data_IF_697953862312
#
_entry.id   IF_697953862312
#
_cell.length_a   1.000
_cell.length_b   1.000
_cell.length_c   1.000
_cell.angle_alpha   90.00
_cell.angle_beta   90.00
_cell.angle_gamma   90.00
#
_symmetry.space_group_name_H-M   'P 1'
#
loop_
_entity.id
_entity.type
_entity.pdbx_description
1 polymer ?
#
# COMPACT_ATOMS: atom_id res chain seq x y z
N UNK A 1 1.23 1.69 0.45
CA UNK A 1 0.56 2.02 0.08
C UNK A 1 0.21 3.59 0.42
N UNK A 2 -0.68 4.05 1.35
CA UNK A 2 -0.97 5.61 1.74
C UNK A 2 0.31 6.57 1.33
N UNK A 3 1.06 5.96 1.82
CA UNK A 3 2.01 6.83 1.91
C UNK A 3 3.32 7.50 0.36
N UNK A 4 2.44 6.50 -0.52
CA UNK A 4 3.09 6.27 -1.92
C UNK A 4 2.08 7.33 -2.48
N UNK A 5 0.60 6.82 -2.68
CA UNK A 5 -0.25 7.87 -3.19
C UNK A 5 -0.63 9.18 -2.84
N UNK A 6 -0.48 9.65 -1.08
CA UNK A 6 0.05 10.66 -1.04
C UNK A 6 0.81 12.00 -1.58
N UNK A 7 1.51 11.54 -2.43
CA UNK A 7 2.44 11.99 -3.22
C UNK A 7 1.23 12.41 -4.82
N UNK A 8 0.38 11.95 -5.07
CA UNK A 8 -0.09 12.26 -6.43
C UNK A 8 -1.19 12.56 -5.86
N UNK A 9 -2.07 12.81 -4.84
CA UNK A 9 -3.26 12.72 -4.77
C UNK A 9 -3.52 12.77 -3.26
N UNK A 10 -4.86 12.99 -3.29
CA UNK A 10 -5.49 13.42 -1.53
C UNK A 10 -6.38 12.19 -1.32
N UNK A 11 -6.45 11.56 0.01
CA UNK A 11 -7.78 10.88 0.57
C UNK A 11 -8.57 11.95 1.24
N UNK A 12 -9.63 11.27 1.10
CA UNK A 12 -11.33 12.04 1.73
C UNK A 12 -11.61 10.24 2.61
N UNK A 13 -12.17 10.66 4.12
CA UNK A 13 -12.35 9.43 4.66
C UNK A 13 -11.40 8.42 5.25
N UNK A 14 -9.92 8.88 4.86
CA UNK A 14 -9.16 7.09 5.39
C UNK A 14 -9.85 6.83 6.96
N UNK A 15 -9.68 5.58 7.20
CA UNK A 15 -9.83 5.23 8.14
C UNK A 15 -8.31 4.47 9.04
N UNK A 16 -8.01 5.08 10.31
CA UNK A 16 -7.05 4.34 10.56
C UNK A 16 -7.59 2.60 10.89
N UNK A 17 -7.13 1.60 10.76
CA UNK A 17 -7.28 0.68 11.35
C UNK A 17 -6.32 -0.28 11.68
N UNK A 18 -6.29 -1.90 12.16
CA UNK A 18 -5.16 -2.43 12.85
C UNK A 18 -5.59 -4.37 12.01
N UNK A 19 -4.39 -4.93 11.87
CA UNK A 19 -4.22 -6.55 11.56
C UNK A 19 -5.53 -7.02 12.93
N UNK A 20 -6.00 -8.66 12.76
CA UNK A 20 -6.91 -9.10 13.46
C UNK A 20 -5.78 -9.68 14.94
N UNK A 21 -5.95 -9.55 16.30
CA UNK A 21 -5.84 -9.83 17.27
C UNK A 21 -5.02 -11.20 17.34
N UNK A 22 -5.59 -12.26 16.49
CA UNK A 22 -5.34 -13.62 15.87
C UNK A 22 -4.34 -13.59 14.81
N UNK A 23 -3.85 -12.66 14.49
CA UNK A 23 -2.93 -12.98 13.16
C UNK A 23 -1.19 -13.06 13.87
N UNK A 24 -0.53 -13.48 12.75
CA UNK A 24 1.01 -13.71 13.02
C UNK A 24 1.56 -12.56 13.61
N UNK A 25 0.83 -11.53 12.91
CA UNK A 25 1.71 -10.11 13.32
C UNK A 25 0.29 -9.50 13.89
N UNK A 26 -0.04 -9.59 15.31
CA UNK A 26 -1.63 -9.13 15.73
C UNK A 26 -1.42 -7.78 15.82
N UNK A 27 -2.66 -7.04 16.21
CA UNK A 27 -2.78 -4.77 16.20
C UNK A 27 -1.78 -4.60 15.18
N UNK A 28 -1.12 -4.78 14.30
CA UNK A 28 -0.50 -4.03 13.64
C UNK A 28 -0.94 -3.28 12.80
N UNK A 29 -0.45 -1.80 12.96
CA UNK A 29 -1.17 -0.61 12.80
C UNK A 29 -1.29 -0.50 11.17
N UNK A 30 -2.61 0.05 10.48
CA UNK A 30 -2.45 0.20 8.91
C UNK A 30 -3.70 1.14 8.60
N UNK A 31 -4.16 1.12 7.17
CA UNK A 31 -5.35 1.92 7.52
C UNK A 31 -6.25 0.60 6.41
N UNK A 32 -7.44 1.18 6.46
CA UNK A 32 -8.41 0.89 5.76
C UNK A 32 -8.69 1.71 5.07
N UNK A 33 -9.05 1.37 3.48
CA UNK A 33 -9.38 2.05 2.13
C UNK A 33 -10.62 2.61 1.89
N UNK A 34 -11.45 1.06 2.79
CA UNK A 34 -13.42 0.88 2.85
C UNK A 34 -13.83 2.11 2.73
N UNK A 35 -14.69 2.64 2.01
CA UNK A 35 -15.40 3.81 2.46
C UNK A 35 -14.60 5.26 1.85
N UNK A 36 -13.00 5.20 1.19
CA UNK A 36 -12.63 6.41 0.82
C UNK A 36 -12.40 6.83 -0.09
N UNK A 37 -12.64 7.92 -0.37
CA UNK A 37 -12.09 8.50 -1.82
C UNK A 37 -10.96 8.87 -1.84
N UNK A 38 -10.11 8.59 -3.20
CA UNK A 38 -8.97 9.09 -3.39
C UNK A 38 -9.14 9.87 -4.76
N UNK A 39 -8.36 11.59 -4.33
CA UNK A 39 -8.55 12.72 -5.87
C UNK A 39 -6.97 12.45 -6.01
N UNK A 40 -6.86 12.59 -7.88
CA UNK A 40 -5.67 12.78 -8.36
C UNK A 40 -6.11 13.34 -9.72
N UNK A 41 -5.22 13.98 -10.05
CA UNK A 41 -5.02 14.51 -11.54
C UNK A 41 -4.26 13.55 -12.36
N UNK A 42 -3.21 12.67 -11.87
CA UNK A 42 -2.38 11.66 -12.26
C UNK A 42 -2.64 10.16 -12.14
N UNK A 43 -3.35 9.80 -11.45
CA UNK A 43 -3.96 8.36 -11.42
C UNK A 43 -5.23 8.30 -11.05
N UNK A 44 -6.04 7.16 -11.00
CA UNK A 44 -7.12 6.79 -10.50
C UNK A 44 -7.04 5.31 -9.49
N UNK A 45 -6.83 5.45 -8.66
CA UNK A 45 -6.64 4.48 -7.54
C UNK A 45 -8.36 4.01 -7.30
N UNK A 46 -8.60 2.35 -7.01
CA UNK A 46 -9.51 1.66 -7.10
C UNK A 46 -9.07 0.64 -5.67
N UNK A 47 -9.41 1.02 -4.54
CA UNK A 47 -9.27 -0.15 -3.30
C UNK A 47 -10.90 -1.04 -3.17
N UNK A 48 -10.45 -1.99 -3.21
CA UNK A 48 -11.32 -3.89 -2.87
C UNK A 48 -10.77 -4.21 -1.24
N UNK A 49 -11.19 -4.28 -0.05
CA UNK A 49 -11.06 -5.28 0.79
C UNK A 49 -11.87 -5.92 1.26
N UNK A 50 -11.69 -7.15 0.47
CA UNK A 50 -12.70 -8.60 1.07
C UNK A 50 -13.08 -8.93 2.20
N UNK A 51 -12.20 -9.13 2.58
CA UNK A 51 -12.36 -9.27 4.07
C UNK A 51 -12.35 -8.12 5.69
N UNK A 52 -12.80 -8.12 6.64
CA UNK A 52 -12.55 -7.00 7.76
C UNK A 52 -11.47 -7.64 8.86
N UNK A 53 -10.51 -6.98 9.54
CA UNK A 53 -10.04 -7.47 10.32
C UNK A 53 -10.55 -7.91 11.71
N UNK A 54 -12.05 -8.45 11.40
CA UNK A 54 -12.86 -8.91 13.05
C UNK A 54 -12.80 -10.42 12.61
N UNK A 55 -12.25 -11.61 13.08
CA UNK A 55 -12.03 -13.01 12.89
C UNK A 55 -13.99 -13.43 14.01
N UNK A 56 -14.77 -14.35 13.25
CA UNK A 56 -15.61 -15.40 14.20
C UNK A 56 -15.73 -16.50 13.31
N UNK A 57 -15.08 -17.56 13.51
CA UNK A 57 -15.75 -19.17 13.84
C UNK A 57 -13.98 -19.79 13.44
N UNK A 58 -12.98 -18.87 13.09
CA UNK A 58 -11.43 -19.10 12.58
C UNK A 58 -11.61 -18.44 11.38
N UNK A 59 -12.49 -17.46 10.77
CA UNK A 59 -12.19 -17.33 9.72
C UNK A 59 -12.37 -15.41 9.68
N UNK A 60 -11.86 -14.69 9.14
CA UNK A 60 -12.30 -13.47 8.81
C UNK A 60 -13.65 -12.93 8.49
N UNK A 61 -14.52 -12.07 8.84
CA UNK A 61 -15.95 -11.32 8.29
C UNK A 61 -15.14 -10.73 6.90
N UNK A 62 -16.26 -11.16 5.89
CA UNK A 62 -16.55 -10.72 4.32
C UNK A 62 -17.06 -9.43 4.41
N UNK A 63 -16.19 -8.29 3.59
CA UNK A 63 -16.65 -6.99 3.53
C UNK A 63 -17.27 -5.99 2.31
N UNK A 64 -16.09 -6.84 1.09
CA UNK A 64 -16.34 -6.53 -0.24
C UNK A 64 -16.67 -7.88 -1.06
N UNK A 65 -17.10 -7.72 -2.02
CA UNK A 65 -16.66 -8.20 -3.17
C UNK A 65 -16.44 -7.97 -4.09
N UNK A 66 -15.14 -8.29 -5.23
CA UNK A 66 -14.74 -8.28 -6.35
C UNK A 66 -15.58 -8.32 -7.32
N UNK A 67 -15.58 -7.65 -8.03
CA UNK A 67 -16.43 -7.20 -9.70
C UNK A 67 -15.95 -8.73 -10.86
N UNK A 68 -16.56 -8.77 -11.77
CA UNK A 68 -16.18 -9.70 -12.63
C UNK A 68 -14.69 -9.50 -12.95
N UNK A 69 -14.66 -8.24 -13.16
CA UNK A 69 -13.42 -7.66 -14.16
C UNK A 69 -12.21 -7.45 -13.03
N UNK A 70 -12.78 -7.32 -11.40
CA UNK A 70 -11.55 -7.24 -11.08
C UNK A 70 -10.96 -8.96 -10.30
N UNK A 71 -12.48 -9.74 -10.25
CA UNK A 71 -11.50 -11.23 -10.30
C UNK A 71 -11.10 -11.75 -11.64
N UNK A 72 -11.37 -11.17 -13.28
CA UNK A 72 -10.49 -11.68 -14.12
C UNK A 72 -8.76 -11.19 -14.11
N UNK A 73 -8.76 -9.50 -13.37
CA UNK A 73 -7.42 -9.04 -13.33
C UNK A 73 -6.51 -9.97 -12.38
N UNK A 74 -7.01 -10.31 -11.26
CA UNK A 74 -6.47 -11.03 -10.20
C UNK A 74 -6.22 -12.61 -10.69
N UNK A 75 -6.88 -12.92 -11.59
CA UNK A 75 -6.88 -14.24 -12.16
C UNK A 75 -5.80 -14.37 -13.17
N UNK A 76 -5.89 -13.17 -14.62
CA UNK A 76 -4.98 -13.42 -15.25
C UNK A 76 -2.99 -13.33 -14.64
N UNK A 77 -3.28 -12.47 -13.59
CA UNK A 77 -2.08 -12.50 -12.70
C UNK A 77 -1.27 -13.02 -12.13
N UNK A 78 -2.18 -14.58 -12.21
CA UNK A 78 -1.50 -15.89 -11.72
C UNK A 78 -0.92 -16.12 -10.06
N UNK A 79 -0.98 -14.64 -9.69
CA UNK A 79 -0.96 -14.61 -7.86
C UNK A 79 -2.04 -14.36 -7.00
N UNK A 80 -1.80 -14.75 -5.88
CA UNK A 80 -2.68 -15.36 -4.38
C UNK A 80 -2.66 -14.00 -3.55
N UNK A 81 -1.31 -13.79 -3.08
CA UNK A 81 -0.86 -13.16 -1.91
C UNK A 81 -1.15 -11.76 -1.94
N UNK A 82 -1.98 -11.32 -0.92
CA UNK A 82 -2.58 -10.23 -0.20
C UNK A 82 -1.38 -9.38 0.34
N UNK A 83 -1.51 -8.18 0.22
CA UNK A 83 -2.15 -7.17 -0.39
C UNK A 83 -1.51 -7.78 -1.89
N UNK A 84 -2.57 -7.58 -3.20
CA UNK A 84 -2.58 -7.36 -4.72
C UNK A 84 -2.78 -6.09 -4.60
N UNK A 85 -1.70 -6.01 -5.64
CA UNK A 85 -2.01 -4.37 -6.59
C UNK A 85 -1.54 -4.41 -8.01
N UNK A 86 -2.24 -3.83 -8.64
CA UNK A 86 -2.18 -4.06 -10.45
C UNK A 86 -1.90 -2.26 -10.39
N UNK A 87 -0.79 -2.27 -11.31
CA UNK A 87 -0.38 -0.78 -11.93
C UNK A 87 -0.19 -0.73 -13.65
N UNK A 88 -1.78 -0.63 -13.68
CA UNK A 88 -2.25 -0.55 -15.17
C UNK A 88 -2.14 -1.68 -15.92
N UNK A 89 -2.00 -2.52 -15.27
CA UNK A 89 -1.28 -4.07 -16.52
C UNK A 89 -0.03 -4.25 -16.57
N UNK A 90 0.89 -3.00 -15.89
CA UNK A 90 2.25 -2.91 -16.15
C UNK A 90 2.85 -3.85 -15.31
N UNK A 91 2.96 -3.43 -14.01
CA UNK A 91 3.15 -4.06 -12.52
C UNK A 91 2.47 -4.69 -11.84
N UNK A 92 3.14 -5.10 -11.04
CA UNK A 92 2.56 -6.24 -9.94
C UNK A 92 3.04 -6.24 -8.62
N UNK A 93 2.29 -6.35 -7.66
CA UNK A 93 2.71 -6.48 -6.38
C UNK A 93 1.98 -7.45 -5.38
N UNK A 94 2.45 -8.55 -5.26
CA UNK A 94 1.82 -9.67 -4.44
C UNK A 94 2.56 -9.91 -3.11
N UNK A 95 1.68 -9.86 -2.15
CA UNK A 95 1.73 -10.13 -0.70
C UNK A 95 2.68 -8.88 -0.27
N UNK A 96 2.61 -8.51 1.10
CA UNK A 96 3.39 -7.22 1.31
C UNK A 96 4.38 -6.76 1.22
N UNK A 97 5.41 -6.03 1.10
CA UNK A 97 6.40 -4.88 0.48
C UNK A 97 7.48 -5.43 1.71
N UNK A 98 7.03 -4.95 2.79
CA UNK A 98 7.84 -5.44 4.16
C UNK A 98 7.67 -5.74 4.99
N UNK A 99 7.91 -6.30 6.16
CA UNK A 99 7.90 -7.39 7.11
C UNK A 99 7.03 -6.08 7.86
N UNK A 100 5.43 -6.97 8.19
CA UNK A 100 4.73 -6.10 9.49
C UNK A 100 5.03 -6.21 10.91
N UNK A 101 6.68 -6.70 10.96
CA UNK A 101 6.87 -6.54 12.39
C UNK A 101 7.41 -5.48 12.64
N UNK A 102 7.75 -4.86 11.92
CA UNK A 102 8.90 -2.97 11.89
C UNK A 102 7.55 -2.63 12.57
N UNK A 103 6.25 -2.43 12.95
CA UNK A 103 5.20 -2.17 13.16
C UNK A 103 4.47 -1.91 14.43
N UNK A 104 4.91 -3.58 14.95
CA UNK A 104 4.13 -4.26 15.90
C UNK A 104 4.45 -2.93 17.13
N UNK A 105 3.72 -3.19 18.28
CA UNK A 105 3.37 -2.19 19.78
C UNK A 105 3.47 -0.35 19.34
N UNK A 106 3.07 -0.24 18.36
CA UNK A 106 3.60 0.97 17.76
C UNK A 106 2.13 1.23 17.57
N UNK A 107 1.32 2.90 17.42
CA UNK A 107 0.63 3.44 17.29
C UNK A 107 1.21 4.79 16.26
N UNK A 108 -0.41 5.17 15.42
CA UNK A 108 -0.21 5.81 14.16
C UNK A 108 0.80 7.24 14.81
N UNK A 109 0.70 8.20 16.08
CA UNK A 109 1.25 8.93 16.13
C UNK A 109 3.23 8.58 16.06
N UNK A 110 3.19 7.38 16.67
CA UNK A 110 4.37 6.86 16.97
C UNK A 110 5.22 6.57 15.65
N UNK A 111 4.61 5.88 14.82
CA UNK A 111 5.35 5.34 13.05
C UNK A 111 5.42 6.82 12.73
N UNK A 112 4.35 7.56 12.88
CA UNK A 112 4.50 8.66 11.72
C UNK A 112 5.79 9.44 12.18
N UNK A 113 6.25 9.94 13.67
CA UNK A 113 7.41 10.56 14.19
C UNK A 113 8.72 9.62 13.73
N UNK A 114 8.69 8.31 13.80
CA UNK A 114 9.90 7.32 13.45
C UNK A 114 9.86 7.56 11.97
N UNK A 115 9.26 7.70 10.96
CA UNK A 115 8.92 7.91 9.09
C UNK A 115 10.26 9.18 9.36
N UNK A 116 10.06 10.27 10.20
CA UNK A 116 10.62 11.07 9.76
C UNK A 116 11.90 11.15 9.86
N UNK A 117 12.43 10.06 10.77
CA UNK A 117 14.14 9.93 11.13
C UNK A 117 14.44 8.67 9.87
N UNK A 118 15.00 9.43 9.02
CA UNK A 118 15.65 8.30 7.77
C UNK A 118 16.43 7.35 8.22
N UNK A 119 17.24 7.27 9.81
CA UNK A 119 18.13 5.99 9.99
C UNK A 119 16.77 5.29 10.83
N UNK A 120 15.57 5.35 11.01
CA UNK A 120 14.84 4.12 11.87
C UNK A 120 14.58 3.60 11.11
N UNK A 121 14.40 2.03 11.20
CA UNK A 121 13.94 0.64 10.37
C UNK A 121 12.61 1.05 10.05
N UNK A 122 11.50 1.73 11.00
CA UNK A 122 10.43 2.34 10.18
C UNK A 122 10.46 2.88 9.27
N UNK A 123 11.20 3.81 8.77
CA UNK A 123 11.29 4.76 7.46
C UNK A 123 12.14 4.30 6.81
N UNK A 124 12.96 3.41 6.59
CA UNK A 124 13.78 2.34 6.20
C UNK A 124 12.52 1.42 5.04
N UNK A 125 11.34 1.06 5.76
CA UNK A 125 10.80 -0.42 5.34
C UNK A 125 9.51 0.71 4.99
N UNK A 126 8.86 1.38 5.61
CA UNK A 126 7.65 2.29 4.49
C UNK A 126 8.13 3.02 3.80
N UNK A 127 8.91 4.03 3.75
CA UNK A 127 9.52 5.21 2.90
C UNK A 127 10.41 4.08 1.62
N UNK A 128 10.86 3.06 1.94
CA UNK A 128 11.46 2.26 1.03
C UNK A 128 10.71 1.29 0.13
N UNK A 129 9.25 1.05 0.82
CA UNK A 129 8.62 0.39 0.39
C UNK A 129 7.49 1.49 -0.83
N UNK A 130 7.55 2.53 -0.18
CA UNK A 130 6.46 3.78 -0.88
C UNK A 130 7.47 4.14 -1.80
N UNK A 131 8.61 4.18 -2.23
CA UNK A 131 9.41 4.64 -3.06
C UNK A 131 9.20 3.81 -4.44
N UNK A 132 9.53 2.17 -3.57
CA UNK A 132 9.41 1.44 -5.06
C UNK A 132 7.92 1.01 -5.40
N UNK A 133 6.55 1.63 -5.13
CA UNK A 133 5.14 1.83 -5.41
C UNK A 133 5.03 3.17 -6.19
N UNK A 134 6.16 4.43 -5.65
CA UNK A 134 5.69 5.36 -6.73
C UNK A 134 6.65 5.04 -7.99
N UNK A 135 7.87 4.33 -8.30
CA UNK A 135 8.56 4.61 -9.21
C UNK A 135 7.88 3.22 -10.21
N UNK A 136 6.83 2.49 -9.56
CA UNK A 136 5.63 2.07 -10.56
C UNK A 136 4.94 3.00 -10.62
N UNK A 137 3.88 3.72 -10.49
CA UNK A 137 3.53 4.52 -10.91
C UNK A 137 4.13 5.79 -11.38
N UNK A 138 5.28 6.36 -11.31
CA UNK A 138 5.90 7.37 -12.34
C UNK A 138 6.14 6.60 -13.95
N UNK A 139 6.62 5.50 -14.09
CA UNK A 139 6.48 4.71 -15.11
C UNK A 139 4.79 4.75 -15.83
N UNK A 140 3.77 4.96 -15.01
CA UNK A 140 2.70 4.94 -15.78
C UNK A 140 1.88 5.98 -15.72
N UNK A 141 2.68 7.23 -15.49
CA UNK A 141 2.11 8.27 -15.48
C UNK A 141 3.11 9.55 -16.39
N UNK A 142 4.09 8.52 -16.99
CA UNK A 142 5.29 9.34 -17.94
C UNK A 142 6.27 10.19 -17.20
N UNK A 143 6.55 9.73 -15.59
CA UNK A 143 7.28 10.35 -15.52
C UNK A 143 6.92 11.80 -14.53
N UNK A 144 5.01 11.83 -14.65
CA UNK A 144 4.48 13.02 -13.99
C UNK A 144 3.83 12.88 -12.47
N UNK A 145 3.76 13.45 -11.92
CA UNK A 145 4.84 14.70 -11.56
C UNK A 145 6.37 14.48 -11.37
N UNK A 146 7.24 14.99 -12.10
CA UNK A 146 8.53 15.35 -12.19
C UNK A 146 8.89 15.78 -10.87
N UNK A 147 8.65 16.25 -9.77
CA UNK A 147 9.05 16.92 -8.49
C UNK A 147 8.78 15.63 -7.66
N UNK A 148 8.07 14.57 -7.85
CA UNK A 148 7.57 13.21 -6.94
C UNK A 148 8.70 12.17 -8.10
N UNK A 149 8.83 12.14 -9.18
CA UNK A 149 9.52 11.42 -10.26
C UNK A 149 10.91 11.18 -10.19
N UNK A 150 11.14 12.27 -9.83
CA UNK A 150 12.92 12.69 -9.82
C UNK A 150 13.27 13.04 -8.39
N UNK A 151 12.55 12.82 -7.25
CA UNK A 151 12.82 13.01 -5.55
C UNK A 151 14.04 11.85 -5.58
N UNK A 152 15.08 12.38 -4.52
CA UNK A 152 16.36 11.18 -4.78
C UNK A 152 16.07 9.82 -4.31
N UNK A 153 15.01 10.02 -2.99
CA UNK A 153 14.61 8.54 -3.02
C UNK A 153 13.74 7.29 -3.69
N UNK A 154 13.16 7.91 -4.77
CA UNK A 154 12.26 7.75 -6.07
C UNK A 154 13.51 7.31 -7.05
N UNK A 155 14.66 8.34 -7.52
CA UNK A 155 15.67 7.33 -8.06
C UNK A 155 16.74 6.49 -7.58
N UNK A 156 16.51 6.46 -6.20
CA UNK A 156 17.70 5.78 -5.66
C UNK A 156 17.10 3.89 -5.53
N UNK A 157 15.60 3.90 -5.23
CA UNK A 157 14.88 2.91 -5.46
C UNK A 157 14.56 2.25 -7.09
N UNK A 158 14.33 3.25 -7.80
CA UNK A 158 14.51 3.37 -9.08
C UNK A 158 15.89 2.55 -9.56
N UNK A 159 16.93 3.03 -9.34
CA UNK A 159 18.29 2.45 -9.37
C UNK A 159 18.29 0.29 -8.60
N UNK A 160 18.17 0.71 -7.44
CA UNK A 160 17.83 -0.55 -6.73
C UNK A 160 17.02 -1.58 -7.46
N UNK A 161 15.91 -0.97 -8.62
CA UNK A 161 15.32 -2.45 -8.98
C UNK A 161 15.74 -2.56 -10.54
N UNK A 162 16.82 -1.94 -10.93
CA UNK A 162 17.57 -1.61 -12.10
C UNK A 162 16.57 -1.16 -13.32
N UNK A 163 15.70 -0.18 -12.87
CA UNK A 163 15.01 0.40 -13.74
C UNK A 163 15.16 1.56 -14.59
#
# INVERSE_FOLDING_TARGET
MVAALSRFGTFTGLSASHSATEDVYPDTPTFSFYGSVYTSVYLAFTAVETETNEMSGGSYKPLQKLTAEQEAVLAESGRTGIPFLDFGGKFLISGASFDPGVLEERNGPGIAKLMADPTSKISQAVLGAANGITVAICGMTGNQPASVCDSPGVQAAKAALGL
#
